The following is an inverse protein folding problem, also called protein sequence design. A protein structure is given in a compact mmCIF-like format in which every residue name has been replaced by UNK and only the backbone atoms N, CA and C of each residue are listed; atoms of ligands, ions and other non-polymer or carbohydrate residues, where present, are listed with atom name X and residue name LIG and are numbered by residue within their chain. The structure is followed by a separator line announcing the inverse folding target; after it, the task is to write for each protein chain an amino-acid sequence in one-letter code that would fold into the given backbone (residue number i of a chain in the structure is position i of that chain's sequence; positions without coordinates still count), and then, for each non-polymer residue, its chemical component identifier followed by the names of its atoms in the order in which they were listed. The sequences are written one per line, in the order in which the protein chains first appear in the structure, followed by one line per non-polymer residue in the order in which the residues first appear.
data_IF_775494839828
#
_entry.id   IF_775494839828
#
_cell.length_a   1.000
_cell.length_b   1.000
_cell.length_c   1.000
_cell.angle_alpha   90.00
_cell.angle_beta   90.00
_cell.angle_gamma   90.00
#
_symmetry.space_group_name_H-M   'P 1'
#
loop_
_entity.id
_entity.type
_entity.pdbx_description
1 polymer ?
#
# COMPACT_ATOMS: atom_id res chain seq x y z
N UNK A 1 11.10 -13.35 -31.88
CA UNK A 1 11.38 -12.36 -30.93
C UNK A 1 10.00 -11.32 -31.39
N UNK A 2 9.45 -11.21 -30.36
CA UNK A 2 8.25 -9.79 -30.46
C UNK A 2 9.06 -8.57 -30.79
N UNK A 3 8.27 -7.46 -31.32
CA UNK A 3 8.73 -5.90 -31.36
C UNK A 3 8.89 -5.53 -29.99
N UNK A 4 9.53 -4.41 -29.81
CA UNK A 4 9.29 -3.51 -28.08
C UNK A 4 7.52 -3.12 -28.14
N UNK A 5 7.06 -2.71 -29.07
CA UNK A 5 5.67 -2.10 -29.69
C UNK A 5 4.52 -2.96 -29.26
N UNK A 6 5.04 -4.23 -29.80
CA UNK A 6 4.05 -5.63 -29.82
C UNK A 6 4.06 -6.27 -28.39
N UNK A 7 5.20 -6.05 -27.67
CA UNK A 7 5.44 -6.27 -26.00
C UNK A 7 4.09 -5.28 -25.08
N UNK A 8 4.67 -3.88 -25.42
CA UNK A 8 3.93 -2.75 -24.75
C UNK A 8 2.33 -2.65 -24.39
N UNK A 9 1.84 -3.07 -26.14
CA UNK A 9 0.78 -3.09 -26.24
C UNK A 9 0.17 -4.27 -25.14
N UNK A 10 0.65 -5.89 -25.47
CA UNK A 10 -0.09 -6.74 -24.47
C UNK A 10 -0.01 -6.26 -23.03
N UNK A 11 1.50 -5.34 -22.67
CA UNK A 11 1.21 -5.31 -21.09
C UNK A 11 0.02 -4.54 -20.71
N UNK A 12 -0.08 -2.90 -21.55
CA UNK A 12 -1.73 -2.54 -21.17
C UNK A 12 -2.68 -3.16 -21.20
N UNK A 13 -2.80 -4.27 -22.49
CA UNK A 13 -4.02 -4.90 -22.58
C UNK A 13 -4.01 -5.91 -20.98
N UNK A 14 -3.14 -6.32 -20.83
CA UNK A 14 -2.88 -7.04 -19.30
C UNK A 14 -3.28 -6.63 -18.14
N UNK A 15 -2.72 -5.64 -18.30
CA UNK A 15 -2.94 -4.09 -17.46
C UNK A 15 -4.46 -3.42 -17.09
N UNK A 16 -4.81 -3.59 -18.49
CA UNK A 16 -6.25 -3.07 -18.21
C UNK A 16 -7.27 -4.24 -17.75
N UNK A 17 -7.16 -5.52 -18.09
CA UNK A 17 -8.00 -6.46 -17.82
C UNK A 17 -7.67 -7.24 -16.28
N UNK A 18 -6.35 -6.57 -15.83
CA UNK A 18 -5.90 -7.13 -14.22
C UNK A 18 -5.70 -6.18 -13.31
N UNK A 19 -6.40 -5.01 -13.45
CA UNK A 19 -6.25 -3.57 -12.82
C UNK A 19 -7.47 -4.44 -11.52
N UNK A 20 -8.45 -4.67 -11.82
CA UNK A 20 -9.21 -4.82 -10.85
C UNK A 20 -8.27 -5.48 -9.40
N UNK A 21 -7.50 -6.34 -9.32
CA UNK A 21 -6.61 -6.94 -8.68
C UNK A 21 -5.14 -7.19 -8.77
N UNK A 22 -4.04 -6.68 -7.45
CA UNK A 22 -2.46 -6.75 -7.84
C UNK A 22 -2.13 -7.00 -6.40
N UNK A 23 -1.37 -7.97 -6.61
CA UNK A 23 -0.25 -7.77 -5.53
C UNK A 23 0.90 -7.45 -5.48
N UNK A 24 1.57 -7.24 -4.75
CA UNK A 24 3.09 -6.72 -4.53
C UNK A 24 3.40 -6.55 -3.56
N UNK A 25 4.94 -6.48 -3.34
CA UNK A 25 5.48 -6.60 -1.74
C UNK A 25 6.15 -5.18 -1.80
N UNK A 26 6.24 -4.49 -0.74
CA UNK A 26 6.96 -3.42 0.08
C UNK A 26 7.59 -4.00 1.02
N UNK A 27 9.09 -4.30 0.43
CA UNK A 27 10.00 -5.19 2.10
C UNK A 27 9.10 -6.26 2.56
N UNK A 28 8.95 -6.06 3.56
CA UNK A 28 8.04 -7.27 4.19
C UNK A 28 6.52 -6.99 4.24
N UNK A 29 6.22 -5.70 4.02
CA UNK A 29 4.57 -6.12 3.94
C UNK A 29 3.77 -6.24 2.13
N UNK A 30 3.05 -7.50 2.89
CA UNK A 30 2.37 -7.27 1.34
C UNK A 30 1.20 -6.79 1.04
N UNK A 31 1.20 -5.42 -0.34
CA UNK A 31 0.41 -5.00 -0.39
C UNK A 31 -1.06 -6.47 -1.42
N UNK A 32 -1.98 -5.97 -0.98
CA UNK A 32 -3.51 -6.34 -2.17
C UNK A 32 -4.33 -5.16 -2.34
N UNK A 33 -4.07 -5.03 -3.50
CA UNK A 33 -5.00 -3.94 -4.21
C UNK A 33 -6.00 -4.42 -5.04
N UNK A 34 -7.00 -3.38 -5.00
CA UNK A 34 -8.54 -3.90 -5.65
C UNK A 34 -9.44 -2.83 -5.88
N UNK A 35 -9.82 -3.13 -7.28
CA UNK A 35 -10.47 -1.77 -7.83
C UNK A 35 -11.62 -2.16 -7.72
N UNK A 36 -12.86 -1.58 -7.25
CA UNK A 36 -14.12 -1.71 -7.42
C UNK A 36 -14.88 -1.35 -8.77
N UNK A 37 -15.64 -2.13 -8.99
CA UNK A 37 -16.61 -1.66 -10.47
C UNK A 37 -16.99 -0.67 -10.73
N UNK A 38 -16.91 0.63 -9.45
CA UNK A 38 -17.38 2.12 -9.44
C UNK A 38 -16.10 2.83 -9.34
N UNK A 39 -15.12 2.58 -9.61
CA UNK A 39 -13.38 3.22 -9.89
C UNK A 39 -13.19 3.53 -8.27
N UNK A 40 -13.62 3.07 -7.27
CA UNK A 40 -12.86 3.08 -5.80
C UNK A 40 -12.17 1.72 -5.50
N UNK A 41 -11.20 2.27 -4.81
CA UNK A 41 -9.22 1.68 -5.08
C UNK A 41 -9.30 1.52 -2.93
N UNK A 42 -9.39 0.11 -2.98
CA UNK A 42 -9.38 -0.74 -1.92
C UNK A 42 -8.03 -1.16 -1.75
N UNK A 43 -6.84 -0.60 -1.18
CA UNK A 43 -5.57 -1.41 -0.81
C UNK A 43 -4.94 -1.90 0.32
N UNK A 44 -5.18 -2.98 1.15
CA UNK A 44 -4.76 -4.34 2.03
C UNK A 44 -3.57 -4.31 2.23
N UNK A 45 -2.91 -4.01 3.14
CA UNK A 45 -1.62 -4.16 3.58
C UNK A 45 -1.32 -5.40 5.03
N UNK A 46 -0.56 -6.06 4.70
CA UNK A 46 -0.20 -7.22 5.31
C UNK A 46 1.15 -7.24 6.17
N UNK A 47 1.67 -7.01 7.02
CA UNK A 47 2.90 -7.11 7.89
C UNK A 47 3.25 -7.07 8.85
N UNK A 48 4.44 -7.59 9.52
CA UNK A 48 5.08 -7.64 10.85
C UNK A 48 4.51 -6.06 11.54
N UNK A 49 4.21 -5.74 12.78
CA UNK A 49 3.90 -4.65 13.53
C UNK A 49 5.32 -3.87 13.20
N UNK A 50 6.28 -4.43 13.26
CA UNK A 50 8.09 -3.21 12.79
C UNK A 50 7.51 -2.12 11.99
N UNK A 51 6.48 -2.28 10.71
CA UNK A 51 6.18 -1.55 10.11
C UNK A 51 6.04 0.23 10.68
N UNK A 52 5.66 -0.38 11.67
CA UNK A 52 4.80 1.21 12.40
C UNK A 52 6.56 1.87 12.88
N UNK A 53 7.34 1.50 12.94
CA UNK A 53 9.01 1.95 13.75
C UNK A 53 8.94 3.08 13.63
N UNK A 54 9.31 3.94 14.49
CA UNK A 54 9.38 5.13 14.56
C UNK A 54 10.78 5.65 14.65
N UNK A 55 12.01 4.84 14.64
CA UNK A 55 13.11 5.22 15.00
C UNK A 55 14.03 4.11 13.82
N UNK A 56 14.41 5.19 12.53
CA UNK A 56 13.28 6.42 12.27
C UNK A 56 11.80 5.53 10.97
N UNK A 57 10.83 6.94 11.20
CA UNK A 57 9.54 6.76 10.77
C UNK A 57 10.29 6.88 9.32
N UNK A 58 9.80 5.63 8.52
CA UNK A 58 10.32 5.59 6.81
C UNK A 58 9.04 6.61 6.76
N UNK A 59 9.52 6.96 5.44
CA UNK A 59 8.91 8.42 4.38
C UNK A 59 7.65 7.86 3.69
N UNK A 60 7.59 6.09 3.88
CA UNK A 60 6.28 5.85 3.15
C UNK A 60 5.14 5.70 4.28
N UNK A 61 5.44 5.39 5.40
CA UNK A 61 5.02 5.07 6.71
C UNK A 61 4.10 6.90 7.03
N UNK A 62 5.17 7.57 7.10
CA UNK A 62 4.95 9.01 7.42
C UNK A 62 3.75 9.45 6.75
N UNK A 63 4.26 9.25 5.43
CA UNK A 63 2.81 9.68 4.28
C UNK A 63 1.44 9.09 4.71
N UNK A 64 1.15 7.67 4.72
CA UNK A 64 0.30 7.09 4.92
C UNK A 64 -0.58 7.41 6.17
N UNK A 65 0.03 7.49 7.38
CA UNK A 65 -0.53 8.25 8.59
C UNK A 65 -0.85 9.88 8.54
N UNK A 66 0.03 10.82 7.94
CA UNK A 66 0.20 12.01 7.69
C UNK A 66 -1.40 12.50 5.82
N UNK A 67 -1.78 10.82 5.42
CA UNK A 67 -2.57 11.53 4.44
C UNK A 67 -4.39 10.85 5.29
N UNK A 68 -4.04 10.65 6.52
CA UNK A 68 -5.49 10.68 7.07
C UNK A 68 -5.88 9.03 8.14
N UNK A 69 -4.89 8.85 8.58
CA UNK A 69 -4.97 7.29 8.84
C UNK A 69 -5.78 7.62 10.66
N UNK A 70 -7.13 6.38 10.55
CA UNK A 70 -7.50 6.28 12.28
C UNK A 70 -7.02 4.95 12.54
N UNK A 71 -6.89 4.96 13.92
CA UNK A 71 -6.93 3.63 14.52
C UNK A 71 -8.33 2.96 14.48
N UNK A 72 -8.07 1.26 14.51
CA UNK A 72 -9.04 0.97 14.62
C UNK A 72 -9.06 -0.31 15.90
N UNK A 73 -7.92 -0.85 15.97
CA UNK A 73 -7.47 -1.94 17.07
C UNK A 73 -6.01 -1.84 17.09
N UNK A 74 -5.83 -0.99 18.73
CA UNK A 74 -4.41 -1.28 18.59
C UNK A 74 -4.00 -1.84 19.92
N UNK A 75 -3.60 -2.93 20.55
CA UNK A 75 -3.86 -3.14 22.44
C UNK A 75 -2.31 -3.36 22.87
N UNK A 76 -1.78 -2.89 22.07
CA UNK A 76 -0.39 -2.37 22.26
C UNK A 76 0.51 -1.02 22.29
N UNK A 77 -0.44 0.31 21.51
CA UNK A 77 -0.57 1.30 21.86
C UNK A 77 0.98 1.73 20.55
N UNK A 78 1.12 0.85 19.85
CA UNK A 78 2.16 0.98 18.72
C UNK A 78 1.62 2.16 17.34
N UNK A 79 0.18 2.15 17.34
CA UNK A 79 -0.08 2.71 15.96
C UNK A 79 -0.73 4.34 16.63
N UNK A 80 -1.17 4.25 18.07
CA UNK A 80 -1.48 5.65 18.86
C UNK A 80 0.20 6.14 19.02
N UNK A 81 1.09 5.62 19.25
CA UNK A 81 2.08 6.50 19.36
C UNK A 81 3.09 6.73 18.06
N UNK A 82 3.11 5.83 17.00
CA UNK A 82 3.00 6.35 15.40
C UNK A 82 2.36 7.51 15.10
N UNK A 83 0.75 7.98 15.02
CA UNK A 83 0.34 9.25 14.69
C UNK A 83 0.82 10.50 15.95
N UNK A 84 0.69 10.10 17.11
CA UNK A 84 1.47 11.39 17.88
C UNK A 84 3.03 11.48 17.17
N UNK A 85 3.93 10.91 16.98
CA UNK A 85 5.16 10.69 16.20
C UNK A 85 4.99 11.93 14.97
N UNK A 86 3.77 11.38 14.32
CA UNK A 86 3.59 12.21 13.06
C UNK A 86 3.06 13.59 13.18
N UNK A 87 2.27 13.81 14.34
CA UNK A 87 1.88 14.91 14.15
C UNK A 87 1.98 16.43 14.58
N UNK A 88 3.54 15.88 14.84
CA UNK A 88 4.62 17.35 15.34
C UNK A 88 3.82 18.43 16.43
#
# INVERSE_FOLDING_TARGET
MISPERAAEIEDVIHRVTRWARTQSWGPITEHRFATTTGLEVEIAVGPPDWANINPIDPGTRRVVTDGARVLHDPTEILATLLRACRI
#
